data_IF_554611898482
#
_entry.id   IF_554611898482
#
_cell.length_a   1.000
_cell.length_b   1.000
_cell.length_c   1.000
_cell.angle_alpha   90.00
_cell.angle_beta   90.00
_cell.angle_gamma   90.00
#
_symmetry.space_group_name_H-M   'P 1'
#
loop_
_entity.id
_entity.type
_entity.pdbx_description
1 polymer ?
#
# COMPACT_ATOMS: atom_id res chain seq x y z
N UNK A 1 0.63 20.11 -23.68
CA UNK A 1 -0.10 18.88 -23.95
C UNK A 1 -1.20 19.02 -24.96
N UNK A 2 -0.95 17.94 -26.24
CA UNK A 2 -1.64 18.34 -27.39
C UNK A 2 -3.46 17.27 -27.05
N UNK A 3 -3.91 18.77 -27.02
CA UNK A 3 -5.32 18.32 -26.21
C UNK A 3 -5.92 17.60 -27.64
N UNK A 4 -6.27 16.29 -27.85
CA UNK A 4 -7.32 15.36 -28.39
C UNK A 4 -8.50 15.57 -28.05
N UNK A 5 -9.20 16.13 -28.78
CA UNK A 5 -10.42 16.39 -28.41
C UNK A 5 -11.46 15.25 -28.08
N UNK A 6 -12.67 15.59 -27.53
CA UNK A 6 -13.54 14.16 -27.07
C UNK A 6 -13.96 13.64 -28.91
N UNK A 7 -13.53 13.11 -28.74
CA UNK A 7 -13.84 12.17 -30.46
C UNK A 7 -15.12 11.06 -29.83
N UNK A 8 -15.83 11.53 -31.31
CA UNK A 8 -17.40 10.56 -30.75
C UNK A 8 -17.13 9.10 -30.12
N UNK A 9 -16.22 8.71 -31.13
CA UNK A 9 -15.84 6.91 -31.31
C UNK A 9 -14.77 6.63 -29.96
N UNK A 10 -14.06 7.29 -29.47
CA UNK A 10 -13.10 7.36 -28.60
C UNK A 10 -13.16 7.15 -27.23
N UNK A 11 -13.15 5.91 -25.94
CA UNK A 11 -13.34 6.04 -25.25
C UNK A 11 -12.14 5.54 -24.10
N UNK A 12 -11.80 6.72 -22.66
CA UNK A 12 -10.33 6.54 -22.38
C UNK A 12 -10.87 6.18 -21.23
N UNK A 13 -9.95 4.78 -20.86
CA UNK A 13 -9.66 4.14 -19.11
C UNK A 13 -8.30 4.79 -19.01
N UNK A 14 -8.47 4.47 -17.37
CA UNK A 14 -6.90 4.96 -16.56
C UNK A 14 -7.27 3.66 -15.69
N UNK A 15 -5.85 2.96 -15.66
CA UNK A 15 -5.75 2.22 -14.54
C UNK A 15 -4.31 2.31 -13.60
N UNK A 16 -4.62 2.31 -12.21
CA UNK A 16 -3.41 3.20 -11.54
C UNK A 16 -3.58 2.26 -10.16
N UNK A 17 -2.22 1.80 -9.84
CA UNK A 17 -2.23 1.32 -8.57
C UNK A 17 -2.08 2.47 -7.29
N UNK A 18 -2.09 3.99 -7.33
CA UNK A 18 -1.89 5.02 -7.02
C UNK A 18 -2.47 5.93 -7.31
N UNK A 19 -4.27 6.07 -6.78
CA UNK A 19 -4.36 7.37 -7.56
C UNK A 19 -4.59 8.13 -6.90
N UNK A 20 -3.91 9.57 -7.98
CA UNK A 20 -3.43 10.75 -7.35
C UNK A 20 -4.81 11.98 -8.02
N UNK A 21 -4.57 12.82 -7.59
CA UNK A 21 -5.72 14.20 -7.80
C UNK A 21 -5.88 14.33 -8.78
N UNK A 22 -4.69 14.60 -9.61
CA UNK A 22 -4.93 14.88 -10.78
C UNK A 22 -5.56 13.94 -11.59
N UNK A 23 -5.11 12.89 -11.70
CA UNK A 23 -5.58 11.83 -12.25
C UNK A 23 -7.12 11.52 -11.91
N UNK A 24 -7.57 11.43 -11.14
CA UNK A 24 -9.09 11.69 -10.88
C UNK A 24 -9.91 13.22 -11.60
N UNK A 25 -9.35 13.81 -11.40
CA UNK A 25 -9.68 15.12 -11.94
C UNK A 25 -9.43 14.75 -13.37
N UNK A 26 -9.36 14.12 -14.07
CA UNK A 26 -8.87 13.74 -15.64
C UNK A 26 -9.52 13.04 -15.95
N UNK A 27 -9.65 11.80 -15.23
CA UNK A 27 -10.29 10.03 -15.97
C UNK A 27 -11.34 9.76 -14.83
N UNK A 28 -11.64 10.43 -13.71
CA UNK A 28 -12.97 10.61 -12.91
C UNK A 28 -13.90 10.68 -13.48
N UNK A 29 -15.23 9.97 -12.63
CA UNK A 29 -16.62 9.74 -12.77
C UNK A 29 -16.61 11.14 -12.58
N UNK A 30 -17.70 12.03 -12.81
CA UNK A 30 -18.33 13.22 -12.58
C UNK A 30 -20.05 12.63 -12.21
N UNK A 31 -19.94 12.56 -10.62
CA UNK A 31 -21.24 12.13 -10.30
C UNK A 31 -21.83 13.49 -9.33
N UNK A 32 -22.83 14.33 -10.26
CA UNK A 32 -23.35 15.15 -10.48
C UNK A 32 -22.42 16.49 -9.39
N UNK A 33 -22.75 17.41 -8.55
CA UNK A 33 -22.64 18.32 -8.12
C UNK A 33 -21.23 17.73 -6.96
N UNK A 34 -20.44 17.24 -7.50
CA UNK A 34 -19.41 16.59 -6.68
C UNK A 34 -18.33 16.65 -7.57
N UNK A 35 -16.84 16.23 -6.26
CA UNK A 35 -16.31 16.12 -7.25
C UNK A 35 -15.74 14.98 -8.01
N UNK A 36 -15.08 14.80 -8.94
CA UNK A 36 -14.54 13.67 -9.66
C UNK A 36 -14.65 12.51 -8.85
N UNK A 37 -14.73 11.16 -8.89
CA UNK A 37 -14.23 9.66 -8.21
C UNK A 37 -13.81 8.77 -9.04
N UNK A 38 -13.35 7.84 -8.60
CA UNK A 38 -12.66 6.79 -9.38
C UNK A 38 -13.88 5.65 -9.62
N UNK A 39 -14.37 5.44 -10.67
CA UNK A 39 -15.30 4.58 -11.02
C UNK A 39 -15.16 2.86 -10.36
N UNK A 40 -13.64 2.51 -10.32
CA UNK A 40 -13.69 0.96 -9.51
C UNK A 40 -12.42 1.50 -8.44
N UNK A 41 -12.77 0.49 -7.47
CA UNK A 41 -10.91 0.45 -6.48
C UNK A 41 -10.98 -0.64 -5.98
N UNK A 42 -9.89 -1.36 -6.88
CA UNK A 42 -9.63 -2.71 -6.10
C UNK A 42 -8.56 -2.73 -4.87
N UNK A 43 -8.57 -2.49 -3.58
CA UNK A 43 -7.83 -2.27 -2.66
C UNK A 43 -6.45 -3.59 -2.67
N UNK A 44 -5.81 -2.83 -2.32
CA UNK A 44 -4.26 -3.69 -1.77
C UNK A 44 -4.46 -4.77 -0.74
N UNK A 45 -5.57 -3.94 -0.03
CA UNK A 45 -6.29 -5.28 1.45
C UNK A 45 -6.69 -6.61 0.57
N UNK A 46 -7.69 -6.21 -0.24
CA UNK A 46 -8.63 -6.89 -0.61
C UNK A 46 -7.83 -8.26 -1.12
N UNK A 47 -6.96 -7.52 -1.99
CA UNK A 47 -5.94 -8.54 -2.86
C UNK A 47 -5.25 -9.21 -2.11
N UNK A 48 -4.88 -9.05 -0.82
CA UNK A 48 -4.47 -9.92 0.07
C UNK A 48 -4.92 -10.56 1.09
N UNK A 49 -6.55 -10.61 1.30
CA UNK A 49 -7.71 -11.27 2.06
C UNK A 49 -8.05 -12.33 1.10
N UNK A 50 -8.28 -11.85 -0.51
CA UNK A 50 -8.53 -12.94 -1.49
C UNK A 50 -7.36 -13.87 -1.77
N UNK A 51 -5.72 -13.42 -1.49
CA UNK A 51 -4.98 -14.14 -1.47
C UNK A 51 -4.11 -14.24 -3.06
N UNK A 52 -4.20 -13.02 -3.87
CA UNK A 52 -4.08 -12.83 -5.39
C UNK A 52 -2.34 -12.23 -4.82
N UNK A 53 -2.31 -11.47 -4.15
CA UNK A 53 -0.95 -10.86 -3.81
C UNK A 53 -0.66 -11.26 -2.49
N UNK A 54 0.83 -11.38 -1.79
CA UNK A 54 1.43 -11.61 -0.06
C UNK A 54 1.19 -10.66 0.53
N UNK A 55 0.66 -11.02 1.49
CA UNK A 55 0.31 -9.85 2.87
C UNK A 55 1.62 -9.75 3.38
N UNK A 56 2.61 -8.87 2.87
CA UNK A 56 3.62 -7.99 3.67
C UNK A 56 3.43 -7.82 5.17
N UNK A 57 2.64 -7.02 5.23
CA UNK A 57 2.03 -6.48 6.42
C UNK A 57 2.23 -7.79 7.99
N UNK A 58 1.77 -8.87 7.52
CA UNK A 58 1.71 -10.00 8.67
C UNK A 58 3.03 -10.20 9.52
N UNK A 59 4.06 -9.70 8.70
CA UNK A 59 5.43 -9.32 9.91
C UNK A 59 6.08 -7.61 9.86
N UNK A 60 5.21 -7.06 9.83
CA UNK A 60 5.58 -5.72 9.76
C UNK A 60 5.81 -5.39 11.37
N UNK A 61 7.35 -5.18 11.36
CA UNK A 61 7.53 -4.87 12.58
C UNK A 61 8.15 -3.39 12.64
N UNK A 62 7.95 -2.34 13.48
CA UNK A 62 8.38 -0.70 13.78
C UNK A 62 9.33 -1.00 14.03
N UNK A 63 10.70 -0.05 13.55
CA UNK A 63 11.74 -0.01 13.75
C UNK A 63 11.99 0.36 15.75
N UNK A 64 11.29 1.06 15.88
CA UNK A 64 11.01 1.34 17.53
C UNK A 64 10.63 0.44 18.84
N UNK A 65 9.82 -0.84 17.99
CA UNK A 65 9.62 -2.13 18.59
C UNK A 65 11.15 -2.71 18.35
N UNK A 66 11.05 -2.93 17.36
CA UNK A 66 12.48 -3.88 17.24
C UNK A 66 13.96 -3.20 18.11
N UNK A 67 14.00 -2.11 18.32
CA UNK A 67 15.06 -1.35 19.30
C UNK A 67 14.35 -1.86 20.33
N UNK A 68 13.54 -1.79 21.02
CA UNK A 68 13.02 -2.06 22.26
C UNK A 68 13.30 -3.31 22.97
N UNK A 69 12.71 -4.33 21.81
CA UNK A 69 13.11 -5.94 22.06
C UNK A 69 14.47 -6.34 22.25
N UNK A 70 15.00 -5.93 20.87
CA UNK A 70 16.68 -5.36 20.97
C UNK A 70 17.49 -5.29 22.15
N UNK A 71 17.10 -3.83 22.59
CA UNK A 71 17.49 -3.74 24.06
C UNK A 71 17.08 -4.53 25.65
N UNK A 72 16.03 -5.15 25.77
CA UNK A 72 15.39 -5.77 26.56
C UNK A 72 15.74 -7.27 26.19
N UNK A 73 16.35 -8.00 25.33
CA UNK A 73 16.86 -8.95 24.96
C UNK A 73 18.45 -9.17 25.45
N UNK A 74 19.18 -7.63 25.26
CA UNK A 74 20.51 -7.68 25.38
C UNK A 74 21.32 -7.72 27.10
N UNK A 75 19.76 -6.80 27.92
CA UNK A 75 19.95 -6.99 29.07
C UNK A 75 19.65 -8.39 29.78
N UNK A 76 18.88 -9.29 29.24
CA UNK A 76 18.33 -10.55 29.82
C UNK A 76 19.29 -11.23 29.57
N UNK A 77 19.64 -11.95 30.91
CA UNK A 77 20.53 -13.26 30.44
C UNK A 77 20.02 -14.48 30.18
N UNK A 78 18.70 -14.89 29.80
CA UNK A 78 18.01 -15.88 29.87
C UNK A 78 18.35 -16.70 28.07
N UNK A 79 18.30 -14.98 27.26
CA UNK A 79 18.37 -15.01 26.08
C UNK A 79 20.14 -15.47 25.46
N UNK A 80 20.69 -16.00 24.61
CA UNK A 80 21.63 -15.66 23.99
C UNK A 80 21.37 -14.90 22.78
N UNK A 81 22.11 -14.03 23.19
CA UNK A 81 22.03 -12.85 21.84
C UNK A 81 22.37 -12.17 20.49
N UNK A 82 23.08 -13.31 20.15
CA UNK A 82 23.52 -13.88 18.99
C UNK A 82 21.91 -14.41 18.01
N UNK A 83 21.73 -15.55 18.77
CA UNK A 83 20.50 -16.15 18.77
C UNK A 83 19.24 -15.19 18.44
N UNK A 84 18.65 -14.16 19.45
CA UNK A 84 17.90 -13.25 19.47
C UNK A 84 18.02 -12.43 18.91
N UNK A 85 19.21 -11.73 18.26
CA UNK A 85 18.86 -10.84 17.18
C UNK A 85 18.98 -11.33 15.98
N UNK A 86 19.64 -12.29 15.83
CA UNK A 86 19.45 -13.05 14.41
C UNK A 86 17.78 -13.66 14.16
N UNK A 87 16.70 -13.85 15.57
CA UNK A 87 15.49 -14.45 15.24
C UNK A 87 14.87 -13.09 15.07
N UNK A 88 15.20 -12.00 15.77
CA UNK A 88 14.29 -10.79 15.09
C UNK A 88 14.85 -9.92 13.87
N UNK A 89 15.67 -10.68 13.49
CA UNK A 89 16.04 -10.08 11.85
C UNK A 89 15.22 -11.06 10.70
N UNK A 90 14.81 -12.07 10.98
CA UNK A 90 14.24 -13.08 10.53
C UNK A 90 12.56 -12.88 10.48
N UNK A 91 11.86 -11.52 11.47
CA UNK A 91 10.54 -10.88 11.69
C UNK A 91 10.54 -9.87 10.71
#
# INVERSE_FOLDING_TARGET
>A
MKSYGSLKNLSFLAFTAAPKSAAIEMFGIKSGVGKPKVFHLYSMRQAIEEGFILGVLKNYMTCATYLRIGKAVADDTRYDKSKASKALGNF
#
